data_IF_172996584970
#
_entry.id   IF_172996584970
#
_cell.length_a   1.000
_cell.length_b   1.000
_cell.length_c   1.000
_cell.angle_alpha   90.00
_cell.angle_beta   90.00
_cell.angle_gamma   90.00
#
_symmetry.space_group_name_H-M   'P 1'
#
loop_
_entity.id
_entity.type
_entity.pdbx_description
1 polymer ?
#
# COMPACT_ATOMS: atom_id res chain seq x y z
N UNK A 1 -10.42 4.16 1.98
CA UNK A 1 -10.73 2.69 2.64
C UNK A 1 -9.70 3.52 4.02
N UNK A 2 -10.82 3.07 5.17
CA UNK A 2 -9.73 3.71 6.18
C UNK A 2 -9.04 2.30 7.29
N UNK A 3 -7.90 2.23 7.50
CA UNK A 3 -7.04 1.06 8.06
C UNK A 3 -6.72 1.89 9.59
N UNK A 4 -7.00 1.01 10.40
CA UNK A 4 -7.03 1.52 11.93
C UNK A 4 -5.12 1.04 12.35
N UNK A 5 -4.15 2.42 12.29
CA UNK A 5 -3.30 1.94 12.74
C UNK A 5 -3.50 0.49 14.29
N UNK A 6 -3.90 1.37 15.02
CA UNK A 6 -4.02 0.59 16.43
C UNK A 6 -4.09 -0.75 15.99
N UNK A 7 -4.68 -1.48 15.13
CA UNK A 7 -5.05 -2.69 15.21
C UNK A 7 -4.23 -3.53 13.98
N UNK A 8 -3.21 -3.21 13.77
CA UNK A 8 -2.40 -3.41 12.24
C UNK A 8 -0.80 -3.80 12.87
N UNK A 9 -0.51 -3.70 14.04
CA UNK A 9 0.65 -3.66 14.60
C UNK A 9 1.56 -3.21 13.79
N UNK A 10 1.85 -2.23 13.32
CA UNK A 10 2.98 -1.57 12.33
C UNK A 10 2.96 -2.17 10.93
N UNK A 11 1.69 -3.02 10.69
CA UNK A 11 1.56 -3.48 9.01
C UNK A 11 1.44 -2.19 8.40
N UNK A 12 2.26 -2.28 7.05
CA UNK A 12 2.46 -0.87 6.02
C UNK A 12 2.26 -1.06 4.45
N UNK A 13 1.70 -3.28 4.19
CA UNK A 13 1.39 -3.93 3.45
C UNK A 13 0.36 -4.23 3.81
N UNK A 14 -0.85 -4.46 3.73
CA UNK A 14 -2.19 -5.37 3.34
C UNK A 14 -2.83 -6.26 2.12
N UNK A 15 -2.94 -7.11 1.94
CA UNK A 15 -3.62 -7.76 1.05
C UNK A 15 -4.97 -7.83 1.18
N UNK A 16 -6.07 -7.19 0.70
CA UNK A 16 -7.48 -7.18 1.05
C UNK A 16 -7.79 -9.06 0.64
N UNK A 17 -8.53 -9.29 1.46
CA UNK A 17 -9.58 -10.59 0.52
C UNK A 17 -10.49 -9.87 -0.69
N UNK A 18 -10.35 -11.03 -1.74
CA UNK A 18 -10.91 -10.77 -2.45
C UNK A 18 -10.42 -9.64 -3.90
N UNK A 19 -9.43 -9.26 -3.23
CA UNK A 19 -8.29 -8.31 -4.53
C UNK A 19 -7.25 -9.40 -4.42
N UNK A 20 -7.27 -9.72 -5.63
CA UNK A 20 -5.88 -10.87 -5.62
C UNK A 20 -4.56 -10.44 -6.38
N UNK A 21 -4.56 -8.47 -6.98
CA UNK A 21 -3.77 -7.99 -7.86
C UNK A 21 -2.90 -6.98 -6.73
N UNK A 22 -3.84 -6.24 -6.59
CA UNK A 22 -3.79 -5.17 -5.79
C UNK A 22 -3.28 -5.16 -4.36
N UNK A 23 -2.33 -4.31 -4.25
CA UNK A 23 -1.99 -4.22 -2.16
C UNK A 23 -2.12 -2.85 -2.00
N UNK A 24 -2.52 -2.77 -0.67
CA UNK A 24 -2.33 -1.38 -0.33
C UNK A 24 -1.19 -0.82 0.36
N UNK A 25 -0.26 -0.08 0.56
CA UNK A 25 0.41 0.17 0.85
C UNK A 25 0.77 1.61 1.48
N UNK A 26 1.21 2.03 2.68
CA UNK A 26 1.54 3.00 3.65
C UNK A 26 1.69 4.03 2.42
N UNK A 27 2.11 5.67 2.70
CA UNK A 27 1.98 6.42 1.67
C UNK A 27 3.75 6.53 1.74
N UNK A 28 4.22 6.28 2.61
CA UNK A 28 6.02 6.15 3.16
C UNK A 28 6.70 5.34 2.09
N UNK A 29 5.92 3.99 1.54
CA UNK A 29 6.12 3.09 0.54
C UNK A 29 6.07 3.95 -0.70
N UNK A 30 4.77 3.98 -1.27
CA UNK A 30 4.29 4.42 -2.29
C UNK A 30 5.47 5.82 -2.76
N UNK A 31 5.61 6.83 -1.77
CA UNK A 31 6.60 7.62 -2.20
C UNK A 31 8.46 7.13 -2.13
N UNK A 32 8.53 6.78 -1.61
CA UNK A 32 10.28 5.73 -1.97
C UNK A 32 9.70 4.98 -3.42
N UNK A 33 8.82 4.19 -3.75
CA UNK A 33 8.81 3.57 -5.04
C UNK A 33 8.82 4.53 -6.23
N UNK A 34 8.25 5.92 -5.50
CA UNK A 34 8.06 6.80 -7.10
C UNK A 34 9.09 7.48 -7.26
N UNK A 35 10.14 7.64 -5.74
CA UNK A 35 11.60 8.23 -5.96
C UNK A 35 12.81 6.96 -6.55
N UNK A 36 12.38 6.31 -6.68
CA UNK A 36 13.20 5.09 -6.92
C UNK A 36 12.97 4.77 -8.19
N UNK A 37 11.63 5.43 -9.21
CA UNK A 37 11.36 5.00 -10.09
C UNK A 37 11.23 3.64 -10.76
N UNK A 38 10.85 2.69 -9.64
CA UNK A 38 10.15 1.69 -10.02
C UNK A 38 8.86 1.57 -11.15
N UNK A 39 9.67 0.78 -12.08
CA UNK A 39 8.31 0.40 -13.30
C UNK A 39 7.14 -0.52 -13.07
N UNK A 40 6.24 -0.44 -13.87
CA UNK A 40 5.71 -1.61 -13.75
C UNK A 40 4.10 -1.48 -12.71
N UNK A 41 4.46 -0.13 -11.71
CA UNK A 41 3.59 -0.02 -10.12
C UNK A 41 2.88 1.07 -11.08
N UNK A 42 1.00 0.88 -10.89
CA UNK A 42 0.43 1.74 -10.50
C UNK A 42 -0.42 2.42 -9.23
N UNK A 43 -0.49 3.47 -8.59
CA UNK A 43 -0.64 4.12 -7.51
C UNK A 43 -2.32 4.35 -7.87
N UNK A 44 -2.99 4.13 -7.12
CA UNK A 44 -4.42 4.80 -6.98
C UNK A 44 -4.58 5.07 -5.01
N UNK A 45 -5.24 6.04 -4.97
CA UNK A 45 -5.78 6.69 -3.66
C UNK A 45 -6.99 6.23 -2.83
N UNK A 46 -7.04 5.73 -1.90
CA UNK A 46 -8.14 4.86 -1.89
C UNK A 46 -8.82 5.10 -0.28
#
# INVERSE_FOLDING_TARGET
MRIDPAKVEGARIFRTWGWLVALVVSQDIKEVLEQEHVTGTRFIEV
#
